data_IF_153682801595
#
_entry.id   IF_153682801595
#
_cell.length_a   1.000
_cell.length_b   1.000
_cell.length_c   1.000
_cell.angle_alpha   90.00
_cell.angle_beta   90.00
_cell.angle_gamma   90.00
#
_symmetry.space_group_name_H-M   'P 1'
#
loop_
_entity.id
_entity.type
_entity.pdbx_description
1 polymer ?
#
# COMPACT_ATOMS: atom_id res chain seq x y z
N UNK A 1 -7.07 -13.37 4.96
CA UNK A 1 -9.42 -13.03 5.24
C UNK A 1 -9.55 -13.79 6.40
N UNK A 2 -9.73 -15.48 6.46
CA UNK A 2 -10.00 -16.19 7.56
C UNK A 2 -9.64 -16.39 8.61
N UNK A 3 -8.46 -15.62 8.76
CA UNK A 3 -7.97 -15.42 10.39
C UNK A 3 -8.85 -14.06 10.86
N UNK A 4 -8.27 -12.98 9.98
CA UNK A 4 -9.18 -11.96 10.78
C UNK A 4 -10.74 -11.87 11.40
N UNK A 5 -11.29 -12.78 9.90
CA UNK A 5 -12.88 -12.47 10.33
C UNK A 5 -12.87 -13.82 11.47
N UNK A 6 -12.00 -14.47 11.98
CA UNK A 6 -12.26 -15.41 13.62
C UNK A 6 -11.40 -14.40 14.42
N UNK A 7 -11.19 -13.77 14.54
CA UNK A 7 -10.07 -12.76 15.60
C UNK A 7 -10.96 -11.78 15.78
N UNK A 8 -11.43 -10.76 14.79
CA UNK A 8 -12.30 -9.63 15.00
C UNK A 8 -12.97 -9.49 13.69
N UNK A 9 -14.05 -10.07 14.14
CA UNK A 9 -15.34 -10.08 12.93
C UNK A 9 -15.72 -8.68 12.59
N UNK A 10 -16.02 -7.61 13.10
CA UNK A 10 -16.37 -6.41 13.30
C UNK A 10 -15.14 -5.27 12.08
N UNK A 11 -13.79 -5.78 12.28
CA UNK A 11 -12.55 -5.39 12.03
C UNK A 11 -12.59 -6.33 10.06
N UNK A 12 -12.91 -6.97 10.36
CA UNK A 12 -13.29 -7.61 9.32
C UNK A 12 -14.50 -7.15 8.36
N UNK A 13 -15.68 -6.68 8.49
CA UNK A 13 -16.58 -6.31 8.30
C UNK A 13 -16.41 -5.43 7.87
N UNK A 14 -15.77 -3.87 8.71
CA UNK A 14 -15.30 -2.84 8.16
C UNK A 14 -14.21 -2.60 6.88
N UNK A 15 -13.43 -3.49 7.10
CA UNK A 15 -12.40 -3.42 6.37
C UNK A 15 -13.49 -4.12 4.36
N UNK A 16 -13.98 -5.10 4.43
CA UNK A 16 -14.94 -5.25 3.41
C UNK A 16 -15.83 -3.45 2.99
N UNK A 17 -16.50 -3.60 3.85
CA UNK A 17 -17.76 -2.63 3.63
C UNK A 17 -17.37 -1.23 3.56
N UNK A 18 -16.44 -0.70 4.11
CA UNK A 18 -15.87 0.58 4.62
C UNK A 18 -14.74 1.00 3.67
N UNK A 19 -13.96 -0.05 4.00
CA UNK A 19 -12.26 0.08 3.36
C UNK A 19 -12.81 -0.03 1.54
N UNK A 20 -12.97 -1.38 0.86
CA UNK A 20 -12.49 -1.78 0.06
C UNK A 20 -14.24 -1.48 -1.25
N UNK A 21 -14.94 -1.86 -0.46
CA UNK A 21 -16.64 -1.63 -1.28
C UNK A 21 -17.03 -0.56 -1.36
N UNK A 22 -16.30 0.91 -0.79
CA UNK A 22 -16.42 2.26 -0.47
C UNK A 22 -15.47 3.01 -0.86
N UNK A 23 -14.63 3.00 0.17
CA UNK A 23 -13.39 4.45 0.16
C UNK A 23 -12.57 3.71 -0.84
N UNK A 24 -12.18 2.57 -1.83
CA UNK A 24 -11.22 2.23 -2.72
C UNK A 24 -12.23 1.84 -4.09
N UNK A 25 -13.22 2.21 -4.20
CA UNK A 25 -14.41 2.20 -5.12
C UNK A 25 -15.30 4.04 -5.48
N UNK A 26 -14.42 4.72 -4.59
CA UNK A 26 -14.67 6.33 -4.87
C UNK A 26 -14.05 6.77 -6.25
N UNK A 27 -14.34 7.61 -6.72
CA UNK A 27 -14.25 8.57 -7.85
C UNK A 27 -14.24 9.88 -7.15
N UNK A 28 -12.99 10.68 -7.06
CA UNK A 28 -12.00 10.68 -8.25
C UNK A 28 -10.73 10.06 -8.42
N UNK A 29 -10.36 9.79 -7.86
CA UNK A 29 -9.18 8.77 -7.76
C UNK A 29 -8.83 7.72 -8.54
N UNK A 30 -8.32 7.43 -9.67
CA UNK A 30 -8.13 5.87 -9.92
C UNK A 30 -7.91 4.96 -8.56
N UNK A 31 -8.01 3.24 -8.77
CA UNK A 31 -7.25 2.68 -8.15
C UNK A 31 -5.48 2.95 -8.20
N UNK A 32 -4.91 2.94 -9.25
CA UNK A 32 -3.72 3.23 -9.38
C UNK A 32 -2.94 4.00 -8.76
N UNK A 33 -4.36 5.78 -8.75
CA UNK A 33 -3.56 6.69 -7.91
C UNK A 33 -4.03 6.23 -6.41
N UNK A 34 -5.17 5.44 -5.98
CA UNK A 34 -5.01 5.36 -4.85
C UNK A 34 -4.35 4.38 -3.78
N UNK A 35 -3.56 3.20 -4.84
CA UNK A 35 -2.32 2.33 -4.99
C UNK A 35 -1.23 3.34 -4.15
N UNK A 36 -1.26 4.27 -5.10
CA UNK A 36 0.41 5.28 -5.16
C UNK A 36 0.32 5.85 -3.64
N UNK A 37 -0.71 6.72 -3.16
CA UNK A 37 -0.79 7.10 -2.26
C UNK A 37 -0.97 6.44 -0.67
N UNK A 38 -1.59 5.32 -1.11
CA UNK A 38 -1.30 3.81 -0.04
C UNK A 38 0.07 3.74 0.43
N UNK A 39 0.57 3.77 -0.82
CA UNK A 39 2.09 2.75 -1.10
C UNK A 39 3.29 4.19 -0.13
N UNK A 40 2.51 5.35 -0.53
CA UNK A 40 3.39 6.61 -0.21
C UNK A 40 3.59 6.66 1.75
N UNK A 41 1.95 6.50 2.08
CA UNK A 41 1.81 6.86 3.22
C UNK A 41 2.57 5.76 4.27
N UNK A 42 2.26 4.18 3.71
CA UNK A 42 2.35 3.06 4.44
C UNK A 42 4.23 3.29 4.38
N UNK A 43 5.02 3.96 3.83
CA UNK A 43 6.70 4.00 3.45
C UNK A 43 7.21 5.17 4.51
N UNK A 44 6.29 6.62 4.49
CA UNK A 44 6.02 7.26 5.38
C UNK A 44 6.21 7.19 6.83
N UNK A 45 4.97 6.60 7.22
CA UNK A 45 4.84 5.94 8.41
C UNK A 45 5.89 4.58 9.06
N UNK A 46 6.64 3.95 8.10
CA UNK A 46 7.38 2.95 8.45
C UNK A 46 6.53 1.94 8.90
N UNK A 47 5.27 1.56 8.12
CA UNK A 47 4.75 0.68 8.21
C UNK A 47 5.02 -0.97 7.01
N UNK A 48 6.15 -1.11 7.30
CA UNK A 48 6.73 -1.81 5.89
C UNK A 48 6.32 -3.54 6.27
N UNK A 49 5.98 -3.72 7.16
CA UNK A 49 5.16 -5.60 7.25
C UNK A 49 3.86 -5.17 6.09
N UNK A 50 3.17 -4.03 5.88
CA UNK A 50 1.88 -3.99 5.06
C UNK A 50 2.48 -3.75 3.84
N UNK A 51 3.78 -3.46 3.39
CA UNK A 51 4.00 -3.23 2.10
C UNK A 51 3.86 -4.22 0.98
N UNK A 52 4.56 -5.86 1.29
CA UNK A 52 4.37 -6.77 0.45
C UNK A 52 2.91 -7.08 -0.13
N UNK A 53 2.09 -6.94 0.42
CA UNK A 53 0.33 -6.69 -0.54
C UNK A 53 0.23 -5.64 -0.52
N UNK A 54 0.74 -4.55 -0.24
CA UNK A 54 -0.07 -3.37 -1.13
C UNK A 54 0.79 -3.48 -2.35
N UNK A 55 2.16 -3.64 -2.16
CA UNK A 55 2.96 -3.54 -3.47
C UNK A 55 2.47 -4.25 -5.09
N UNK A 56 2.33 -5.62 -4.32
CA UNK A 56 1.48 -6.39 -5.12
C UNK A 56 -0.17 -5.87 -5.94
N UNK A 57 -1.02 -5.36 -4.56
CA UNK A 57 -2.03 -4.67 -5.06
C UNK A 57 -2.37 -3.37 -6.29
N UNK A 58 -0.88 -2.99 -5.81
CA UNK A 58 -0.22 -1.33 -6.52
C UNK A 58 0.04 -2.03 -8.20
N UNK A 59 0.87 -2.89 -8.57
CA UNK A 59 0.95 -3.67 -9.73
C UNK A 59 -0.16 -4.29 -10.29
N UNK A 60 -1.49 -4.90 -9.63
CA UNK A 60 -2.37 -5.52 -10.25
C UNK A 60 -3.22 -3.84 -10.34
N UNK A 61 -2.87 -2.87 -9.92
CA UNK A 61 -3.81 -1.60 -10.25
C UNK A 61 -3.33 -0.71 -11.24
N UNK A 62 -2.04 -1.34 -11.78
CA UNK A 62 -1.38 -0.60 -12.96
C UNK A 62 -0.01 0.13 -12.65
N UNK A 63 0.46 -0.03 -11.53
CA UNK A 63 1.73 0.97 -10.97
C UNK A 63 2.86 -0.03 -11.89
N UNK A 64 3.75 0.36 -12.52
CA UNK A 64 4.92 -0.41 -12.52
C UNK A 64 5.79 -0.37 -11.75
N UNK A 65 6.69 -1.40 -12.15
CA UNK A 65 8.14 -1.74 -10.48
C UNK A 65 8.98 -0.13 -10.80
N UNK A 66 8.79 0.08 -11.62
CA UNK A 66 9.99 1.57 -11.96
C UNK A 66 9.42 2.44 -11.09
N UNK A 67 8.17 2.73 -11.26
CA UNK A 67 7.43 3.98 -10.84
C UNK A 67 7.12 3.24 -9.41
N UNK A 68 6.93 2.56 -8.70
CA UNK A 68 7.02 2.00 -7.63
C UNK A 68 8.49 2.30 -6.81
N UNK A 69 9.17 1.82 -7.68
CA UNK A 69 11.01 2.12 -7.10
C UNK A 69 10.72 3.86 -6.49
N UNK A 70 11.04 4.63 -7.90
CA UNK A 70 10.67 6.10 -7.86
C UNK A 70 9.78 6.66 -6.85
N UNK A 71 8.88 6.27 -6.17
CA UNK A 71 8.04 6.71 -5.29
C UNK A 71 8.62 6.56 -3.84
N UNK A 72 9.56 5.26 -3.85
CA UNK A 72 10.28 5.12 -2.66
C UNK A 72 11.53 6.05 -2.53
N UNK A 73 12.16 6.07 -3.76
CA UNK A 73 13.31 6.56 -3.76
C UNK A 73 12.67 8.40 -3.71
N UNK A 74 11.86 8.68 -3.87
CA UNK A 74 11.63 10.35 -4.08
C UNK A 74 11.20 10.36 -2.37
N UNK A 75 10.64 9.43 -1.95
CA UNK A 75 10.17 9.45 -0.18
C UNK A 75 11.52 9.65 0.75
N UNK A 76 12.54 9.15 0.11
CA UNK A 76 13.80 9.23 1.20
C UNK A 76 13.94 10.71 1.03
N UNK A 77 13.62 11.60 0.48
CA UNK A 77 13.85 13.13 1.07
C UNK A 77 12.96 13.62 1.91
N UNK A 78 11.67 13.21 1.95
CA UNK A 78 10.39 13.32 3.05
C UNK A 78 10.29 13.11 3.70
N UNK A 79 10.46 11.39 3.95
CA UNK A 79 10.20 10.67 4.81
C UNK A 79 11.58 10.29 5.70
N UNK A 80 12.57 10.33 5.27
CA UNK A 80 13.85 10.12 5.45
C UNK A 80 14.95 8.86 4.70
N UNK A 81 15.90 8.85 4.54
CA UNK A 81 16.55 7.39 3.62
C UNK A 81 16.31 5.98 4.04
N UNK A 82 16.48 6.32 5.89
CA UNK A 82 15.72 4.79 6.49
C UNK A 82 14.25 4.04 5.94
N UNK A 83 13.57 5.18 6.10
CA UNK A 83 11.69 5.04 5.56
C UNK A 83 12.08 4.26 4.12
N UNK A 84 12.47 4.98 3.16
CA UNK A 84 12.81 4.71 1.52
C UNK A 84 13.41 3.20 1.54
N UNK A 85 14.80 3.19 2.43
CA UNK A 85 15.28 2.15 2.20
C UNK A 85 14.54 0.64 2.49
N UNK A 86 13.98 0.59 3.87
CA UNK A 86 13.28 -0.57 4.14
C UNK A 86 11.81 -0.79 3.66
N UNK A 87 11.48 0.08 3.01
CA UNK A 87 10.05 0.24 1.34
C UNK A 87 10.86 -0.47 0.30
N UNK A 88 11.89 -0.21 0.14
CA UNK A 88 12.48 -1.09 -1.31
C UNK A 88 12.90 -2.12 -1.36
N UNK A 89 13.26 -2.77 0.44
CA UNK A 89 14.09 -3.60 0.64
C UNK A 89 12.77 -4.95 0.48
N UNK A 90 11.59 -4.43 0.79
CA UNK A 90 10.28 -4.76 0.53
C UNK A 90 9.95 -5.64 -0.92
N UNK A 91 10.44 -4.86 -1.92
CA UNK A 91 10.18 -5.25 -3.47
C UNK A 91 11.32 -5.95 -3.40
N UNK A 92 10.71 -7.73 -3.53
CA UNK A 92 11.36 -8.77 -3.73
C UNK A 92 11.46 -8.65 -5.40
N UNK A 93 13.37 -9.11 -5.56
CA UNK A 93 13.80 -9.81 -6.43
C UNK A 93 13.01 -10.77 -6.90
N UNK A 94 13.07 -10.40 -8.73
CA UNK A 94 12.19 -11.81 -9.56
C UNK A 94 12.77 -12.98 -9.74
#
# INVERSE_FOLDING_TARGET
MKTLARIAPKLAELSQNVLFNDIWTREPLSPRERSLVTLGALTALGRVQQLPWHIRFAQQNGLTREEIVEVFTHLAFYAGWPAAVSALECLQEE
#
